data_IF_599800334507
#
_entry.id   IF_599800334507
#
_cell.length_a   1.000
_cell.length_b   1.000
_cell.length_c   1.000
_cell.angle_alpha   90.00
_cell.angle_beta   90.00
_cell.angle_gamma   90.00
#
_symmetry.space_group_name_H-M   'P 1'
#
loop_
_entity.id
_entity.type
_entity.pdbx_description
1 polymer ?
#
# COMPACT_ATOMS: atom_id res chain seq x y z
N UNK A 1 -15.41 -7.72 3.29
CA UNK A 1 -14.63 -7.89 4.09
C UNK A 1 -13.27 -6.96 4.41
N UNK A 2 -12.60 -7.10 3.62
CA UNK A 2 -11.37 -6.02 3.67
C UNK A 2 -11.89 -4.57 3.23
N UNK A 3 -12.59 -4.26 2.50
CA UNK A 3 -13.42 -3.04 2.18
C UNK A 3 -14.17 -2.30 3.36
N UNK A 4 -14.96 -3.45 4.25
CA UNK A 4 -15.68 -3.29 4.95
C UNK A 4 -14.94 -2.51 6.19
N UNK A 5 -13.65 -3.43 6.97
CA UNK A 5 -12.73 -3.52 7.69
C UNK A 5 -12.04 -2.02 7.36
N UNK A 6 -11.63 -1.50 6.25
CA UNK A 6 -11.10 -0.50 5.60
C UNK A 6 -12.42 1.18 6.19
N UNK A 7 -13.06 0.66 5.47
CA UNK A 7 -14.02 1.65 5.59
C UNK A 7 -14.78 1.86 7.11
N UNK A 8 -14.71 0.74 8.05
CA UNK A 8 -14.74 0.70 9.58
C UNK A 8 -13.63 2.16 10.24
N UNK A 9 -12.64 1.23 9.90
CA UNK A 9 -10.79 1.82 10.27
C UNK A 9 -10.81 3.14 9.94
N UNK A 10 -11.20 3.52 8.76
CA UNK A 10 -10.91 5.10 8.08
C UNK A 10 -11.89 5.35 7.22
N UNK A 11 -13.10 5.69 8.29
CA UNK A 11 -14.47 6.33 7.63
C UNK A 11 -14.31 7.49 7.03
N UNK A 12 -13.17 8.67 7.41
CA UNK A 12 -13.24 9.63 6.49
C UNK A 12 -12.53 9.41 5.06
N UNK A 13 -11.49 8.94 4.88
CA UNK A 13 -10.90 8.55 3.88
C UNK A 13 -12.01 7.35 3.22
N UNK A 14 -12.27 6.67 2.72
CA UNK A 14 -13.32 5.87 2.57
C UNK A 14 -13.81 6.86 2.10
N UNK A 15 -14.84 7.51 2.45
CA UNK A 15 -15.94 8.58 1.81
C UNK A 15 -15.10 9.61 0.59
N UNK A 16 -14.21 9.95 1.38
CA UNK A 16 -12.97 10.98 0.22
C UNK A 16 -13.27 10.20 -0.81
N UNK A 17 -12.40 9.28 -0.76
CA UNK A 17 -11.68 8.55 -2.34
C UNK A 17 -12.15 6.93 -2.58
N UNK A 18 -12.66 7.06 -3.40
CA UNK A 18 -13.43 5.45 -3.78
C UNK A 18 -12.27 4.65 -3.87
N UNK A 19 -11.86 3.60 -3.40
CA UNK A 19 -11.15 2.67 -3.73
C UNK A 19 -11.00 2.08 -4.68
N UNK A 20 -11.74 1.83 -5.47
CA UNK A 20 -11.60 1.28 -6.40
C UNK A 20 -11.56 2.30 -7.62
N UNK A 21 -11.21 3.63 -7.67
CA UNK A 21 -10.08 4.31 -8.48
C UNK A 21 -8.83 3.85 -8.09
N UNK A 22 -8.79 3.73 -6.64
CA UNK A 22 -7.32 3.65 -6.49
C UNK A 22 -6.51 2.52 -7.08
N UNK A 23 -7.15 1.37 -7.25
CA UNK A 23 -6.70 0.04 -7.49
C UNK A 23 -7.43 -0.35 -9.01
N UNK A 24 -7.18 0.16 -9.81
CA UNK A 24 -8.40 -0.43 -11.19
C UNK A 24 -7.17 0.49 -12.26
N UNK A 25 -5.39 0.40 -11.85
CA UNK A 25 -4.76 0.38 -12.56
C UNK A 25 -3.57 -0.10 -12.34
N UNK A 26 -2.45 -0.53 -12.82
CA UNK A 26 -1.42 -0.88 -12.49
C UNK A 26 -0.54 -0.06 -11.92
N UNK A 27 -0.67 1.34 -12.66
CA UNK A 27 0.23 2.64 -12.83
C UNK A 27 -0.22 3.59 -11.03
N UNK A 28 0.62 4.28 -10.74
CA UNK A 28 0.00 4.93 -9.21
C UNK A 28 -1.12 5.91 -9.56
N UNK A 29 -1.80 5.60 -8.25
CA UNK A 29 -3.18 6.16 -8.39
C UNK A 29 -2.40 7.84 -8.36
N UNK A 30 -3.40 8.90 -8.93
CA UNK A 30 -3.37 10.05 -9.08
C UNK A 30 -3.40 10.59 -7.80
N UNK A 31 -2.33 12.19 -7.39
CA UNK A 31 -2.85 12.45 -6.36
C UNK A 31 -4.71 13.17 -6.14
N UNK A 32 -5.05 12.77 -4.94
CA UNK A 32 -6.45 13.53 -4.09
C UNK A 32 -6.65 14.25 -3.26
N UNK A 33 -6.17 15.56 -3.32
CA UNK A 33 -6.63 16.66 -2.79
C UNK A 33 -7.18 16.36 -1.47
N UNK A 34 -8.48 15.97 -1.10
CA UNK A 34 -9.11 15.85 -0.07
C UNK A 34 -8.62 14.43 0.76
N UNK A 35 -8.36 13.18 -0.19
CA UNK A 35 -7.73 12.19 0.62
C UNK A 35 -6.24 12.63 0.96
N UNK A 36 -5.24 14.12 0.61
CA UNK A 36 -4.25 13.97 1.28
C UNK A 36 -4.45 14.80 3.09
N UNK A 37 -5.71 15.63 2.78
CA UNK A 37 -5.70 16.51 4.12
C UNK A 37 -6.45 15.69 4.70
N UNK A 38 -7.07 14.50 4.40
CA UNK A 38 -7.56 13.63 5.30
C UNK A 38 -6.56 12.78 6.45
N UNK A 39 -5.35 12.50 5.09
CA UNK A 39 -4.13 11.88 5.65
C UNK A 39 -3.31 12.40 6.15
N UNK A 40 -3.40 13.43 6.09
CA UNK A 40 -2.25 14.52 7.43
C UNK A 40 -3.08 14.47 8.82
N UNK A 41 -4.48 14.36 8.85
CA UNK A 41 -4.69 14.34 10.25
C UNK A 41 -4.68 12.51 10.49
N UNK A 42 -4.56 11.69 10.18
CA UNK A 42 -4.25 10.37 10.47
C UNK A 42 -3.07 10.10 10.45
N UNK A 43 -2.17 10.50 9.69
CA UNK A 43 -0.60 10.59 10.30
C UNK A 43 -0.17 11.41 11.25
N UNK A 44 -0.95 12.27 11.84
CA UNK A 44 -1.02 12.61 13.12
C UNK A 44 -1.32 11.89 14.37
N UNK A 45 -2.04 11.10 14.06
CA UNK A 45 -2.41 10.03 14.65
C UNK A 45 -1.59 8.96 14.96
N UNK A 46 -0.53 8.50 13.90
CA UNK A 46 0.07 7.15 13.72
C UNK A 46 1.47 7.73 13.69
N UNK A 47 1.93 8.55 14.37
CA UNK A 47 3.21 9.37 14.01
C UNK A 47 4.53 7.92 14.26
N UNK A 48 4.29 7.54 15.37
CA UNK A 48 4.90 6.08 15.54
C UNK A 48 5.11 5.02 14.78
N UNK A 49 4.08 5.18 13.97
CA UNK A 49 3.47 3.68 13.16
C UNK A 49 3.97 4.00 11.86
N UNK A 50 5.49 3.60 11.10
CA UNK A 50 5.71 4.10 9.62
C UNK A 50 4.95 3.57 8.60
N UNK A 51 4.55 2.14 9.13
CA UNK A 51 3.81 1.59 8.08
C UNK A 51 2.01 1.77 7.88
N UNK A 52 1.72 2.07 8.82
CA UNK A 52 0.25 2.91 8.75
C UNK A 52 0.72 4.29 7.96
N UNK A 53 1.45 5.27 8.14
CA UNK A 53 1.44 6.59 7.47
C UNK A 53 1.54 6.12 6.01
N UNK A 54 2.81 5.03 5.73
CA UNK A 54 2.89 4.78 4.60
C UNK A 54 1.89 4.41 3.19
N UNK A 55 0.96 3.45 3.89
CA UNK A 55 -0.23 2.60 3.27
C UNK A 55 -1.06 4.03 3.15
N UNK A 56 -1.66 4.68 4.04
CA UNK A 56 -2.11 6.02 3.97
C UNK A 56 -2.08 6.98 2.67
N UNK A 57 -0.10 6.80 2.80
CA UNK A 57 -0.27 8.04 1.87
C UNK A 57 -0.27 7.45 0.25
N UNK A 58 0.02 6.45 0.24
CA UNK A 58 0.10 5.61 -1.17
C UNK A 58 -1.49 5.60 -1.69
N UNK A 59 -2.37 5.77 -0.34
CA UNK A 59 -3.70 5.26 -0.93
C UNK A 59 -4.36 7.05 -1.33
N UNK A 60 -3.47 8.22 -0.78
CA UNK A 60 -4.06 9.44 -0.95
C UNK A 60 -3.32 9.76 -2.49
N UNK A 61 -2.34 8.62 -3.21
CA UNK A 61 -1.17 9.30 -4.36
C UNK A 61 -0.46 9.72 -4.21
N UNK A 62 -0.26 10.30 -3.09
CA UNK A 62 0.92 11.16 -2.79
C UNK A 62 2.40 9.85 -2.90
N UNK A 63 3.01 9.72 -3.68
CA UNK A 63 4.21 8.92 -3.96
C UNK A 63 5.72 8.65 -3.06
N UNK A 64 5.62 10.45 -3.84
CA UNK A 64 6.87 11.07 -2.76
C UNK A 64 6.82 10.89 -1.41
N UNK A 65 6.08 11.06 -0.39
CA UNK A 65 5.60 11.20 0.75
C UNK A 65 5.72 9.85 1.35
N UNK A 66 4.98 8.63 0.59
CA UNK A 66 4.61 7.51 1.07
C UNK A 66 6.38 6.73 0.83
N UNK A 67 7.15 7.22 -0.33
CA UNK A 67 8.50 6.58 -0.29
C UNK A 67 9.67 7.22 0.74
N UNK A 68 9.45 8.45 0.99
CA UNK A 68 10.02 8.37 2.31
C UNK A 68 10.07 8.38 3.35
N UNK A 69 8.60 7.43 3.54
CA UNK A 69 8.88 6.92 4.48
C UNK A 69 9.19 5.45 5.46
N UNK A 70 8.90 4.87 3.53
CA UNK A 70 9.52 4.04 3.55
C UNK A 70 10.86 3.51 3.74
N UNK A 71 11.73 4.77 2.85
CA UNK A 71 13.10 4.87 3.30
C UNK A 71 13.64 4.81 4.27
N UNK A 72 13.26 5.35 5.34
CA UNK A 72 13.38 5.52 7.00
C UNK A 72 12.69 4.30 6.99
N UNK A 73 12.43 3.26 6.95
CA UNK A 73 12.05 2.47 7.74
C UNK A 73 12.63 0.79 7.01
N UNK A 74 13.67 0.58 8.05
CA UNK A 74 14.63 -0.17 7.68
C UNK A 74 13.66 -2.11 7.90
N UNK A 75 12.25 -2.04 8.71
CA UNK A 75 11.24 -3.14 8.79
C UNK A 75 11.49 -3.92 7.23
N UNK A 76 10.89 -5.31 7.58
CA UNK A 76 9.90 -5.99 6.58
C UNK A 76 9.05 -4.76 6.14
N UNK A 77 7.83 -4.60 6.53
CA UNK A 77 7.27 -3.59 6.87
C UNK A 77 7.20 -2.95 5.41
N UNK A 78 8.34 -2.08 5.96
CA UNK A 78 8.95 -0.52 4.81
C UNK A 78 9.39 -1.44 3.72
N UNK A 79 10.28 -2.23 3.72
CA UNK A 79 10.51 -3.04 2.28
C UNK A 79 9.12 -3.23 1.69
N UNK A 80 8.49 -3.75 2.32
CA UNK A 80 6.89 -4.02 1.13
C UNK A 80 6.36 -3.39 1.02
N UNK A 81 6.11 -2.16 1.47
CA UNK A 81 5.70 -0.76 1.15
C UNK A 81 6.72 -0.34 -0.11
N UNK A 82 7.62 -0.18 0.03
CA UNK A 82 8.92 0.21 -1.15
C UNK A 82 8.56 -0.25 -2.46
N UNK A 83 8.06 -1.87 -1.99
CA UNK A 83 8.19 -2.70 -3.17
C UNK A 83 7.15 -2.43 -4.10
N UNK A 84 5.88 -2.41 -3.11
CA UNK A 84 4.42 -1.46 -4.22
C UNK A 84 4.86 -0.39 -4.85
N UNK A 85 5.21 0.61 -4.20
CA UNK A 85 5.95 1.82 -4.85
C UNK A 85 6.46 2.03 -5.87
N UNK A 86 7.64 0.94 -5.78
CA UNK A 86 8.35 1.17 -7.41
C UNK A 86 7.91 -0.01 -7.83
N UNK A 87 6.59 -1.10 -7.81
CA UNK A 87 6.03 -1.54 -8.99
C UNK A 87 4.66 -0.84 -9.12
N UNK A 88 4.24 0.83 -8.96
CA UNK A 88 3.49 1.37 -8.94
C UNK A 88 4.30 2.57 -10.14
N UNK A 89 5.30 2.67 -10.21
CA UNK A 89 6.20 3.47 -10.93
C UNK A 89 6.69 2.92 -12.33
N UNK A 90 6.32 1.47 -12.28
CA UNK A 90 7.31 0.80 -13.14
C UNK A 90 8.42 0.11 -13.08
N UNK A 91 8.81 0.63 -11.89
CA UNK A 91 10.80 -0.15 -11.62
C UNK A 91 10.38 -1.63 -11.37
N UNK A 92 10.31 -2.13 -12.35
CA UNK A 92 10.10 -3.72 -11.83
C UNK A 92 11.28 -4.41 -11.12
N UNK A 93 12.42 -4.09 -11.28
CA UNK A 93 14.00 -4.54 -11.02
C UNK A 93 14.11 -4.00 -9.25
N UNK A 94 13.55 -2.89 -8.82
CA UNK A 94 13.93 -2.40 -7.64
C UNK A 94 12.23 -3.06 -6.93
N UNK A 95 11.36 -3.30 -6.94
CA UNK A 95 10.18 -3.58 -6.92
C UNK A 95 10.13 -5.49 -6.38
N UNK A 96 11.17 -5.96 -7.16
CA UNK A 96 11.25 -7.06 -6.96
C UNK A 96 12.43 -7.17 -5.65
N UNK A 97 13.44 -6.41 -5.70
CA UNK A 97 14.44 -6.00 -4.47
C UNK A 97 14.13 -6.13 -3.50
N UNK A 98 13.03 -5.00 -3.11
CA UNK A 98 12.57 -5.12 -1.94
C UNK A 98 11.04 -6.03 -1.36
N UNK A 99 10.66 -6.49 -2.38
CA UNK A 99 9.84 -7.78 -1.76
C UNK A 99 10.74 -9.16 -1.39
N UNK A 100 11.62 -9.29 -2.36
CA UNK A 100 12.69 -9.94 -1.67
C UNK A 100 13.36 -9.60 0.14
N UNK A 101 14.12 -8.77 0.17
CA UNK A 101 13.66 -7.90 1.61
C UNK A 101 12.84 -7.71 2.67
N UNK A 102 11.32 -8.25 2.08
CA UNK A 102 10.36 -8.62 3.07
C UNK A 102 9.89 -10.20 3.22
N UNK A 103 10.43 -10.67 2.62
CA UNK A 103 10.66 -12.53 2.14
C UNK A 103 9.78 -13.04 3.42
N UNK A 104 10.46 -12.63 4.96
CA UNK A 104 9.97 -13.27 6.22
C UNK A 104 8.77 -11.96 7.03
N UNK A 105 7.91 -11.29 6.34
CA UNK A 105 7.23 -10.57 6.93
C UNK A 105 5.69 -11.92 7.17
N UNK A 106 4.86 -11.67 8.32
CA UNK A 106 4.05 -12.38 8.68
C UNK A 106 2.77 -12.20 7.37
N UNK A 107 2.28 -10.90 6.93
CA UNK A 107 1.34 -10.74 5.88
C UNK A 107 1.59 -12.06 4.68
N UNK A 108 2.45 -12.53 4.12
CA UNK A 108 2.48 -13.58 3.10
C UNK A 108 2.00 -14.45 3.50
N UNK A 109 1.95 -15.22 4.94
CA UNK A 109 1.08 -16.19 5.13
C UNK A 109 -0.54 -16.09 5.17
N UNK A 110 -0.99 -14.68 4.95
CA UNK A 110 -2.49 -14.09 4.93
C UNK A 110 -2.84 -13.86 3.49
N UNK A 111 -1.98 -13.67 2.23
CA UNK A 111 -2.51 -13.36 1.48
C UNK A 111 -2.53 -14.65 0.79
N UNK A 112 -3.47 -14.56 -0.78
CA UNK A 112 -3.12 -15.58 -1.75
C UNK A 112 -2.52 -15.94 -2.46
N UNK A 113 -1.93 -15.23 -2.58
CA UNK A 113 -0.75 -15.02 -3.50
C UNK A 113 0.58 -14.79 -3.70
N UNK A 114 1.62 -14.87 -4.18
CA UNK A 114 2.98 -14.49 -4.46
C UNK A 114 3.32 -13.03 -4.51
N UNK A 115 3.65 -11.52 -3.90
CA UNK A 115 3.56 -10.77 -4.07
C UNK A 115 4.07 -10.13 -5.18
N UNK A 116 5.53 -11.06 -5.32
CA UNK A 116 6.32 -10.95 -6.75
C UNK A 116 5.41 -11.15 -7.33
N UNK A 117 4.68 -12.03 -7.86
CA UNK A 117 3.90 -11.90 -8.81
C UNK A 117 3.34 -10.71 -9.60
N UNK A 118 2.68 -10.15 -9.24
CA UNK A 118 2.50 -9.09 -9.18
C UNK A 118 3.06 -7.44 -9.91
N UNK A 119 4.31 -7.98 -10.23
CA UNK A 119 5.18 -7.26 -10.66
C UNK A 119 4.90 -7.74 -12.48
N UNK A 120 5.23 -9.05 -12.66
CA UNK A 120 4.86 -9.82 -13.77
C UNK A 120 3.85 -9.14 -14.50
N UNK A 121 2.64 -9.24 -14.01
CA UNK A 121 1.54 -8.56 -14.14
C UNK A 121 1.34 -7.59 -14.16
N UNK A 122 1.84 -6.23 -13.80
CA UNK A 122 1.71 -4.95 -13.79
C UNK A 122 2.66 -5.05 -15.31
N UNK A 123 3.83 -5.44 -15.41
CA UNK A 123 4.67 -5.15 -16.61
C UNK A 123 3.87 -5.71 -17.93
N UNK A 124 3.04 -6.39 -17.87
CA UNK A 124 2.25 -7.22 -18.74
C UNK A 124 0.80 -6.91 -18.89
N UNK A 125 0.67 -5.32 -18.20
CA UNK A 125 -0.44 -4.98 -17.99
C UNK A 125 -1.93 -5.71 -17.59
N UNK A 126 -1.82 -7.13 -17.24
CA UNK A 126 -3.05 -7.98 -17.01
C UNK A 126 -4.01 -7.31 -16.06
N UNK A 127 -5.14 -6.90 -16.80
CA UNK A 127 -6.42 -6.52 -15.91
C UNK A 127 -6.88 -7.44 -15.26
N UNK A 128 -6.89 -8.74 -15.38
CA UNK A 128 -7.62 -9.74 -14.96
C UNK A 128 -7.09 -9.91 -13.77
N UNK A 129 -5.90 -9.51 -13.37
CA UNK A 129 -5.01 -9.26 -11.85
C UNK A 129 -5.02 -8.45 -11.29
N UNK A 130 -5.92 -7.17 -11.63
CA UNK A 130 -6.03 -6.02 -10.69
C UNK A 130 -6.50 -6.07 -9.22
N UNK A 131 -7.21 -6.95 -9.38
CA UNK A 131 -7.96 -6.95 -7.96
C UNK A 131 -7.16 -7.82 -6.45
N UNK A 132 -5.82 -8.42 -6.99
CA UNK A 132 -4.66 -8.79 -5.92
C UNK A 132 -4.07 -7.74 -5.43
N UNK A 133 -4.07 -6.29 -6.43
CA UNK A 133 -3.54 -5.53 -5.26
C UNK A 133 -4.03 -4.90 -3.96
N UNK A 134 -5.92 -4.59 -4.24
CA UNK A 134 -6.29 -4.35 -3.44
C UNK A 134 -6.08 -5.37 -2.12
N UNK A 135 -6.34 -6.58 -2.65
CA UNK A 135 -6.17 -8.22 -1.46
C UNK A 135 -4.74 -7.56 -0.61
N UNK A 136 -3.51 -7.14 -1.66
CA UNK A 136 -1.91 -7.04 -1.07
C UNK A 136 -2.32 -5.32 0.33
N UNK A 137 -2.65 -4.43 -0.72
CA UNK A 137 -3.00 -3.27 0.25
C UNK A 137 -3.57 -3.28 1.40
N UNK A 138 -5.02 -4.17 1.22
CA UNK A 138 -5.41 -3.61 2.78
C UNK A 138 -5.04 -4.73 3.82
N UNK A 139 -4.44 -6.03 3.37
CA UNK A 139 -3.56 -7.08 4.03
C UNK A 139 -2.93 -6.38 4.83
N UNK A 140 -1.55 -5.84 4.19
CA UNK A 140 -0.60 -5.34 4.89
C UNK A 140 -1.01 -3.84 5.57
N UNK A 141 -1.72 -3.10 5.35
CA UNK A 141 -2.61 -2.34 5.72
C UNK A 141 -3.39 -2.63 7.62
N UNK A 142 -3.95 -3.35 6.96
CA UNK A 142 -4.85 -4.28 8.71
C UNK A 142 -3.51 -4.53 9.65
N UNK A 143 -2.82 -5.48 8.67
CA UNK A 143 -1.65 -6.04 9.34
C UNK A 143 -0.79 -4.94 10.41
N UNK A 144 -0.50 -3.77 9.73
CA UNK A 144 0.45 -2.72 11.01
C UNK A 144 -0.79 -2.07 11.74
N UNK A 145 -2.49 -1.80 11.38
CA UNK A 145 -2.89 -1.23 12.48
C UNK A 145 -2.96 -2.11 13.59
N UNK A 146 -3.30 -3.25 12.99
CA UNK A 146 -3.45 -4.30 14.64
C UNK A 146 -2.22 -5.04 14.79
N UNK A 147 -1.17 -4.66 14.30
CA UNK A 147 0.04 -4.90 15.22
C UNK A 147 1.08 -3.62 15.18
N UNK A 148 0.43 -2.56 15.90
CA UNK A 148 1.12 -1.39 16.59
C UNK A 148 1.15 -1.33 17.73
N UNK A 149 2.39 -0.68 18.39
CA UNK A 149 2.70 -0.93 19.69
C UNK A 149 2.39 0.68 20.43
#
# INVERSE_FOLDING_TARGET
>A
MLDEWFSETFPELSRARNLESVFDSWDMPSEDRRAIEIVKKYAEMYQDCPGIRAGLWLYAGDWETAHLICQSDESATGSWWHAILHRFEGDAFNSKYWYRRAVDHPVRDLITFDPQELVEYSQGKNEGRLYLQKEEFFTLLRWCVENRK
#
